data_IF_645133303639
#
_entry.id   IF_645133303639
#
_cell.length_a   1.000
_cell.length_b   1.000
_cell.length_c   1.000
_cell.angle_alpha   90.00
_cell.angle_beta   90.00
_cell.angle_gamma   90.00
#
_symmetry.space_group_name_H-M   'P 1'
#
loop_
_entity.id
_entity.type
_entity.pdbx_description
1 polymer ?
#
# COMPACT_ATOMS: atom_id res chain seq x y z
N UNK A 1 19.99 -13.55 -0.28
CA UNK A 1 19.01 -12.70 -0.53
C UNK A 1 18.04 -13.33 -1.84
N UNK A 2 18.55 -14.29 -2.40
CA UNK A 2 17.59 -15.36 -3.37
C UNK A 2 16.03 -15.97 -2.92
N UNK A 3 16.11 -16.01 -1.68
CA UNK A 3 14.84 -16.73 -1.10
C UNK A 3 13.48 -15.60 -0.86
N UNK A 4 13.41 -14.89 -1.32
CA UNK A 4 12.59 -13.40 -1.13
C UNK A 4 12.07 -12.28 -2.00
N UNK A 5 12.93 -12.69 -3.03
CA UNK A 5 12.86 -12.37 -4.61
C UNK A 5 11.27 -11.63 -4.93
N UNK A 6 10.72 -12.90 -4.61
CA UNK A 6 9.17 -12.71 -5.07
C UNK A 6 8.47 -11.51 -4.14
N UNK A 7 8.66 -11.37 -3.23
CA UNK A 7 7.87 -10.88 -2.13
C UNK A 7 8.24 -9.55 -2.01
N UNK A 8 9.62 -9.11 -2.03
CA UNK A 8 10.42 -8.09 -2.03
C UNK A 8 9.99 -7.20 -3.18
N UNK A 9 10.36 -8.08 -4.41
CA UNK A 9 9.47 -7.44 -5.64
C UNK A 9 8.30 -6.80 -6.09
N UNK A 10 7.62 -7.53 -5.40
CA UNK A 10 5.93 -7.01 -5.55
C UNK A 10 5.58 -6.07 -4.52
N UNK A 11 6.09 -5.97 -3.47
CA UNK A 11 6.15 -4.89 -2.14
C UNK A 11 7.15 -3.68 -2.77
N UNK A 12 8.16 -3.52 -2.90
CA UNK A 12 8.59 -2.41 -4.28
C UNK A 12 8.05 -1.83 -5.73
N UNK A 13 7.44 -2.96 -5.99
CA UNK A 13 6.83 -2.52 -7.00
C UNK A 13 5.52 -1.46 -6.61
N UNK A 14 4.41 -2.05 -5.88
CA UNK A 14 3.93 -1.62 -5.43
C UNK A 14 3.80 -0.09 -4.52
N UNK A 15 4.84 -0.22 -3.93
CA UNK A 15 5.36 1.41 -3.34
C UNK A 15 6.11 2.36 -4.13
N UNK A 16 6.73 1.81 -5.25
CA UNK A 16 7.23 2.44 -6.66
C UNK A 16 5.56 3.26 -7.45
N UNK A 17 4.35 3.09 -7.66
CA UNK A 17 3.49 3.24 -8.46
C UNK A 17 3.47 4.62 -8.94
N UNK A 18 2.99 5.45 -7.60
CA UNK A 18 3.32 6.86 -7.42
C UNK A 18 4.48 7.60 -7.97
N UNK A 19 5.19 7.51 -6.99
CA UNK A 19 6.78 7.59 -7.87
C UNK A 19 7.61 7.57 -9.00
N UNK A 20 6.97 6.68 -9.72
CA UNK A 20 7.26 5.69 -11.16
C UNK A 20 6.65 7.51 -11.91
N UNK A 21 4.79 7.12 -11.38
CA UNK A 21 4.11 8.27 -12.18
C UNK A 21 4.26 9.52 -12.20
N UNK A 22 4.85 10.12 -11.14
CA UNK A 22 5.12 11.43 -10.77
C UNK A 22 6.67 11.16 -11.58
N UNK A 23 7.54 10.47 -11.35
CA UNK A 23 8.96 10.61 -12.46
C UNK A 23 8.32 10.66 -13.89
N UNK A 24 7.28 10.10 -14.30
CA UNK A 24 7.03 10.02 -15.86
C UNK A 24 6.74 11.17 -16.02
N UNK A 25 5.73 11.96 -15.37
CA UNK A 25 4.67 13.09 -15.86
C UNK A 25 5.78 14.59 -15.56
N UNK A 26 7.14 14.08 -14.75
CA UNK A 26 8.08 15.48 -14.51
C UNK A 26 9.06 15.72 -15.64
N UNK A 27 9.41 14.25 -16.23
CA UNK A 27 10.26 13.90 -17.00
C UNK A 27 9.65 14.29 -18.39
N UNK A 28 8.69 13.86 -18.78
CA UNK A 28 8.13 14.29 -19.90
C UNK A 28 6.83 14.97 -20.19
N UNK A 29 6.34 15.53 -19.20
CA UNK A 29 5.73 16.84 -18.96
C UNK A 29 6.01 18.02 -19.14
N UNK A 30 7.09 18.20 -19.02
CA UNK A 30 8.06 19.96 -19.63
C UNK A 30 8.03 19.55 -21.05
N UNK A 31 8.36 18.64 -21.60
CA UNK A 31 8.45 18.31 -22.99
C UNK A 31 7.14 19.21 -23.77
N UNK A 32 6.15 18.20 -22.88
CA UNK A 32 4.76 19.01 -23.63
C UNK A 32 4.34 20.29 -23.21
N UNK A 33 5.28 20.83 -22.43
CA UNK A 33 4.73 22.04 -22.21
C UNK A 33 5.68 23.21 -22.48
N UNK A 34 6.77 22.42 -23.28
CA UNK A 34 7.70 23.55 -24.19
C UNK A 34 7.21 23.42 -25.87
N UNK A 35 6.17 22.46 -25.74
CA UNK A 35 5.69 22.07 -27.30
C UNK A 35 4.77 22.81 -27.39
N UNK A 36 4.02 23.47 -26.53
CA UNK A 36 2.78 24.40 -26.61
C UNK A 36 1.61 23.60 -27.22
N UNK A 37 1.47 22.50 -27.57
CA UNK A 37 0.48 21.84 -28.71
C UNK A 37 -0.60 20.82 -27.88
N UNK A 38 -1.67 20.75 -28.19
CA UNK A 38 -3.04 19.86 -27.25
C UNK A 38 -2.35 18.72 -27.94
N UNK A 39 -1.83 18.46 -28.82
CA UNK A 39 -1.05 17.10 -29.15
C UNK A 39 -0.39 16.54 -28.56
N UNK A 40 0.57 17.18 -27.65
CA UNK A 40 1.26 16.71 -27.26
C UNK A 40 1.08 16.24 -25.70
N UNK A 41 -0.34 16.91 -24.91
CA UNK A 41 -0.57 16.41 -23.56
C UNK A 41 -1.16 15.26 -24.04
N UNK A 42 -2.23 14.99 -25.46
CA UNK A 42 -2.85 13.79 -25.23
C UNK A 42 -1.29 12.35 -25.87
N UNK A 43 -0.47 13.29 -26.69
CA UNK A 43 0.42 11.71 -26.51
C UNK A 43 1.19 11.60 -25.54
N UNK A 44 1.29 12.34 -24.50
CA UNK A 44 1.71 11.79 -23.24
C UNK A 44 0.92 10.96 -22.92
N UNK A 45 -0.05 11.10 -22.50
CA UNK A 45 -1.28 10.23 -22.13
C UNK A 45 -1.33 8.65 -22.41
N UNK A 46 -1.85 9.02 -24.29
CA UNK A 46 -1.42 7.81 -24.80
C UNK A 46 -0.44 6.54 -24.87
N UNK A 47 0.82 7.19 -24.46
CA UNK A 47 1.60 6.10 -23.95
C UNK A 47 1.86 6.05 -22.40
N UNK A 48 1.20 7.13 -21.31
CA UNK A 48 1.29 6.42 -20.45
C UNK A 48 0.03 5.53 -20.03
N UNK A 49 -0.84 5.19 -20.41
CA UNK A 49 -2.18 4.19 -20.17
C UNK A 49 -1.71 3.34 -20.43
N UNK A 50 -1.04 2.41 -21.79
CA UNK A 50 -0.41 1.41 -21.66
C UNK A 50 0.69 0.88 -21.07
N UNK A 51 1.54 1.61 -20.45
CA UNK A 51 2.58 1.61 -19.91
C UNK A 51 2.04 0.67 -18.50
N UNK A 52 1.16 1.97 -17.80
CA UNK A 52 0.12 1.42 -17.02
C UNK A 52 -0.33 0.31 -16.80
N UNK A 53 -0.79 -0.15 -17.55
CA UNK A 53 -1.31 -1.50 -17.98
C UNK A 53 -0.67 -2.35 -17.52
N UNK A 54 0.51 -2.67 -18.37
CA UNK A 54 1.96 -3.48 -17.90
C UNK A 54 2.00 -3.56 -16.82
N UNK A 55 2.58 -2.47 -16.53
CA UNK A 55 2.67 -2.23 -14.80
C UNK A 55 1.98 -2.82 -13.68
N UNK A 56 0.43 -2.51 -13.81
CA UNK A 56 -0.45 -3.29 -12.86
C UNK A 56 -0.65 -4.86 -13.30
N UNK A 57 -0.38 -5.17 -14.40
CA UNK A 57 -0.53 -6.77 -14.83
C UNK A 57 0.62 -7.20 -14.50
N UNK A 58 1.84 -6.69 -14.27
CA UNK A 58 2.66 -6.91 -13.75
C UNK A 58 2.70 -7.14 -11.99
N UNK A 59 2.14 -6.51 -11.65
CA UNK A 59 2.32 -6.70 -9.66
C UNK A 59 1.23 -7.23 -9.54
N UNK A 60 -0.30 -7.76 -10.84
CA UNK A 60 -1.22 -8.60 -10.20
C UNK A 60 -0.49 -10.12 -10.82
N UNK A 61 0.32 -10.35 -11.61
CA UNK A 61 1.22 -11.40 -11.54
C UNK A 61 2.32 -11.87 -10.66
N UNK A 62 2.83 -11.03 -9.97
CA UNK A 62 3.53 -10.84 -8.78
C UNK A 62 2.88 -11.28 -7.63
N UNK A 63 1.36 -10.65 -7.61
CA UNK A 63 0.16 -11.17 -6.54
C UNK A 63 0.08 -12.34 -6.28
N UNK A 64 -0.36 -12.70 -7.68
CA UNK A 64 -0.78 -14.51 -7.72
C UNK A 64 0.08 -15.27 -7.39
N UNK A 65 1.39 -14.98 -8.29
CA UNK A 65 2.55 -15.87 -7.59
C UNK A 65 3.15 -16.00 -6.43
N UNK A 66 3.01 -14.86 -5.47
CA UNK A 66 3.58 -14.66 -4.03
C UNK A 66 1.77 -15.53 -3.21
N UNK A 67 0.87 -15.93 -3.70
CA UNK A 67 -0.30 -16.07 -2.98
C UNK A 67 0.49 -17.83 -3.15
N UNK A 68 0.46 -18.34 -4.47
CA UNK A 68 0.93 -19.90 -5.00
C UNK A 68 1.87 -19.94 -4.24
N UNK A 69 3.23 -19.06 -3.76
CA UNK A 69 3.69 -19.29 -3.00
C UNK A 69 4.12 -19.67 -1.73
N UNK A 70 3.02 -19.14 -1.19
CA UNK A 70 2.62 -18.79 0.28
C UNK A 70 2.20 -20.34 0.65
N UNK A 71 1.05 -21.03 -0.13
CA UNK A 71 0.49 -22.30 -0.47
C UNK A 71 1.78 -23.75 -0.34
N UNK A 72 2.91 -23.75 -1.10
CA UNK A 72 3.91 -23.91 -1.19
C UNK A 72 5.05 -24.34 -0.35
N UNK A 73 4.76 -23.07 0.50
CA UNK A 73 5.80 -22.92 1.57
C UNK A 73 4.99 -23.58 3.01
N UNK A 74 3.59 -23.65 3.25
CA UNK A 74 2.66 -24.43 4.20
C UNK A 74 3.16 -25.99 3.75
N UNK A 75 3.09 -26.71 2.21
CA UNK A 75 2.75 -28.13 2.07
C UNK A 75 4.17 -28.37 2.55
N UNK A 76 5.59 -27.22 2.31
CA UNK A 76 6.50 -27.73 2.27
C UNK A 76 6.88 -27.83 4.22
N UNK A 77 5.96 -27.44 5.02
CA UNK A 77 6.49 -27.37 6.33
C UNK A 77 7.41 -26.16 6.97
N UNK A 78 7.53 -25.26 6.09
CA UNK A 78 8.48 -24.34 6.31
C UNK A 78 7.67 -22.86 6.94
N UNK A 79 7.97 -23.20 8.07
CA UNK A 79 7.04 -21.88 8.95
C UNK A 79 7.71 -20.96 9.16
N UNK A 80 9.48 -20.70 8.73
CA UNK A 80 10.35 -20.16 8.56
C UNK A 80 9.82 -18.90 7.46
N UNK A 81 9.61 -19.35 6.45
CA UNK A 81 9.42 -18.87 4.99
C UNK A 81 8.07 -18.16 5.38
N UNK A 82 6.81 -18.32 5.61
CA UNK A 82 5.41 -18.29 6.31
C UNK A 82 5.78 -17.25 6.87
N UNK A 83 6.41 -17.20 7.56
CA UNK A 83 6.56 -15.80 9.35
C UNK A 83 7.02 -14.66 8.12
N UNK A 84 8.33 -15.08 7.78
CA UNK A 84 9.20 -13.99 6.81
C UNK A 84 8.43 -13.19 5.96
N UNK A 85 7.84 -14.22 5.08
CA UNK A 85 7.05 -13.84 4.04
C UNK A 85 5.92 -13.17 4.20
N UNK A 86 4.79 -13.41 5.41
CA UNK A 86 3.66 -12.41 6.21
C UNK A 86 4.32 -11.29 6.31
N UNK A 87 5.99 -10.97 7.56
CA UNK A 87 6.24 -9.65 7.70
C UNK A 87 6.61 -8.73 6.76
N UNK A 88 7.22 -9.68 5.76
CA UNK A 88 7.88 -8.80 4.21
C UNK A 88 6.71 -7.89 3.70
N UNK A 89 5.24 -8.33 3.40
CA UNK A 89 4.42 -8.47 2.85
C UNK A 89 4.00 -7.03 3.71
N UNK A 90 3.55 -7.53 5.37
CA UNK A 90 2.72 -6.33 6.20
C UNK A 90 3.42 -5.12 6.29
N UNK A 91 4.93 -5.34 6.62
CA UNK A 91 5.87 -4.21 6.69
C UNK A 91 6.04 -3.62 5.68
N UNK A 92 6.03 -4.17 4.83
CA UNK A 92 6.62 -3.60 3.15
C UNK A 92 5.30 -3.00 2.59
N UNK A 93 4.24 -3.28 3.09
CA UNK A 93 2.97 -2.23 2.74
C UNK A 93 2.26 -0.89 3.43
N UNK A 94 3.72 -1.45 4.81
CA UNK A 94 3.47 0.13 5.95
C UNK A 94 4.73 1.22 4.88
N UNK A 95 5.47 0.71 4.16
CA UNK A 95 6.21 1.84 3.41
C UNK A 95 5.35 2.01 2.11
N UNK A 96 5.18 1.13 1.12
CA UNK A 96 4.36 1.69 0.35
C UNK A 96 3.09 2.66 0.77
N UNK A 97 2.13 2.65 1.74
CA UNK A 97 1.50 3.59 2.33
C UNK A 97 1.80 4.79 2.67
N UNK A 98 2.93 4.86 3.24
CA UNK A 98 3.72 5.67 3.67
C UNK A 98 4.14 7.17 2.43
N UNK A 99 4.60 6.30 1.37
CA UNK A 99 5.37 7.06 0.10
C UNK A 99 4.48 6.98 -0.81
N UNK A 100 3.52 6.36 -0.85
CA UNK A 100 2.48 6.65 -1.76
C UNK A 100 1.63 7.79 -1.42
N UNK A 101 1.22 7.83 0.13
CA UNK A 101 0.44 8.88 0.70
C UNK A 101 1.13 10.21 0.28
N UNK A 102 2.55 10.04 1.09
CA UNK A 102 2.86 11.34 0.82
C UNK A 102 2.69 11.84 -0.36
N UNK A 103 3.70 11.08 -1.26
CA UNK A 103 3.12 11.53 -3.16
C UNK A 103 2.05 11.61 -3.04
N UNK A 104 1.00 11.38 -3.13
CA UNK A 104 -0.49 11.97 -3.36
C UNK A 104 -0.88 13.25 -2.51
N UNK A 105 -0.39 13.58 -1.34
CA UNK A 105 -0.46 14.63 -0.55
C UNK A 105 0.39 15.90 -0.98
N UNK A 106 1.67 15.34 -1.67
CA UNK A 106 2.07 16.41 -2.41
C UNK A 106 1.53 16.39 -3.77
N UNK A 107 1.31 16.68 -4.52
CA UNK A 107 1.11 16.54 -5.93
C UNK A 107 -0.66 16.73 -5.83
N UNK A 108 -1.95 16.68 -4.80
CA UNK A 108 -2.80 17.06 -4.55
C UNK A 108 -2.84 18.69 -4.23
N UNK A 109 -1.85 18.80 -3.53
CA UNK A 109 -1.70 19.85 -2.87
C UNK A 109 -0.87 21.08 -3.83
N UNK A 110 -0.10 20.58 -4.10
CA UNK A 110 0.87 21.60 -5.55
C UNK A 110 -0.39 21.73 -6.83
N UNK A 111 -0.90 20.90 -7.17
CA UNK A 111 -1.78 21.27 -8.24
C UNK A 111 -3.44 21.96 -7.72
N UNK A 112 -3.95 21.14 -6.44
CA UNK A 112 -4.78 22.44 -5.67
C UNK A 112 -4.03 23.94 -5.63
N UNK A 113 -3.01 23.88 -5.51
CA UNK A 113 -2.78 25.56 -5.40
C UNK A 113 -2.47 25.96 -6.52
N UNK A 114 -2.34 25.12 -7.50
CA UNK A 114 -1.72 25.77 -8.73
C UNK A 114 -3.61 26.18 -9.77
N UNK A 115 -4.31 25.03 -9.82
CA UNK A 115 -5.43 25.28 -9.90
C UNK A 115 -6.24 26.29 -9.18
N UNK A 116 -5.93 26.93 -7.94
CA UNK A 116 -6.39 28.08 -7.11
C UNK A 116 -5.90 29.76 -7.76
N UNK A 117 -4.65 29.26 -7.92
CA UNK A 117 -3.90 30.40 -8.72
C UNK A 117 -4.92 30.79 -10.39
N UNK A 118 -4.43 30.02 -10.93
CA UNK A 118 -5.12 29.67 -12.19
C UNK A 118 -6.00 30.54 -12.56
N UNK A 119 -7.38 29.53 -11.38
CA UNK A 119 -8.65 29.73 -11.52
C UNK A 119 -9.06 31.20 -11.16
N UNK A 120 -8.38 32.12 -10.40
CA UNK A 120 -8.58 33.10 -9.54
C UNK A 120 -9.27 33.20 -8.10
N UNK A 121 -9.42 31.69 -7.88
CA UNK A 121 -10.29 31.04 -7.28
C UNK A 121 -11.46 30.72 -7.50
N UNK A 122 -11.83 30.83 -8.87
CA UNK A 122 -13.61 30.90 -9.26
C UNK A 122 -13.45 29.03 -9.28
N UNK A 123 -12.45 28.15 -9.05
CA UNK A 123 -12.95 26.53 -8.73
C UNK A 123 -13.47 26.09 -7.57
N UNK A 124 -13.57 27.34 -6.64
CA UNK A 124 -14.62 26.73 -5.37
C UNK A 124 -15.82 26.69 -6.28
N UNK A 125 -16.35 27.56 -7.08
CA UNK A 125 -17.73 27.34 -7.30
C UNK A 125 -18.44 25.85 -8.28
N UNK A 126 -16.88 25.61 -8.34
CA UNK A 126 -17.05 24.29 -9.76
C UNK A 126 -16.79 22.95 -8.38
N UNK A 127 -16.58 22.80 -7.02
CA UNK A 127 -16.46 22.21 -5.72
C UNK A 127 -17.45 21.26 -5.62
N UNK A 128 -19.10 21.90 -5.78
CA UNK A 128 -19.76 21.02 -5.79
C UNK A 128 -20.66 19.86 -7.01
N UNK A 129 -19.83 19.83 -8.06
CA UNK A 129 -19.62 19.35 -8.77
C UNK A 129 -18.46 18.41 -8.86
N UNK A 130 -17.35 18.45 -8.30
CA UNK A 130 -16.02 17.49 -8.66
C UNK A 130 -16.04 17.07 -7.25
N UNK A 131 -16.87 17.31 -5.91
CA UNK A 131 -16.31 16.66 -4.41
C UNK A 131 -17.32 14.95 -4.95
N UNK A 132 -18.40 15.17 -5.67
CA UNK A 132 -18.97 13.13 -6.10
C UNK A 132 -17.68 12.33 -6.64
N UNK A 133 -16.93 12.88 -7.60
CA UNK A 133 -15.78 12.53 -8.32
C UNK A 133 -14.59 12.35 -7.41
N UNK A 134 -14.12 13.10 -6.97
CA UNK A 134 -13.12 13.18 -5.80
C UNK A 134 -13.28 12.39 -4.48
N UNK A 135 -14.80 11.75 -3.73
CA UNK A 135 -14.98 10.52 -3.15
C UNK A 135 -15.03 9.06 -3.79
N UNK A 136 -15.76 9.29 -5.09
CA UNK A 136 -15.81 8.11 -6.01
C UNK A 136 -14.04 7.61 -6.11
N UNK A 137 -12.97 8.58 -6.34
CA UNK A 137 -11.71 8.09 -6.77
C UNK A 137 -11.21 7.81 -5.25
N UNK A 138 -11.71 8.51 -3.98
CA UNK A 138 -11.34 8.02 -2.64
C UNK A 138 -11.42 6.54 -2.37
N UNK A 139 -13.30 6.19 -2.88
CA UNK A 139 -13.48 4.94 -2.84
C UNK A 139 -12.62 3.90 -3.50
N UNK A 140 -12.83 4.27 -4.64
CA UNK A 140 -11.97 3.33 -5.86
C UNK A 140 -10.30 3.15 -5.28
N UNK A 141 -9.81 4.10 -4.74
CA UNK A 141 -8.17 3.95 -4.32
C UNK A 141 -8.16 3.19 -2.86
N UNK A 142 -9.17 3.59 -2.01
CA UNK A 142 -9.41 2.72 -1.24
C UNK A 142 -9.97 0.82 -1.33
N UNK A 143 -10.50 0.59 -2.33
CA UNK A 143 -10.56 -0.80 -3.03
C UNK A 143 -9.86 -1.20 -3.24
N UNK A 144 -8.70 -0.36 -4.66
CA UNK A 144 -7.55 -0.89 -5.05
C UNK A 144 -6.40 -1.83 -4.08
N UNK A 145 -6.31 -0.57 -3.07
CA UNK A 145 -5.30 -0.32 -2.03
C UNK A 145 -5.80 -1.75 -1.39
N UNK A 146 -6.94 -2.33 -0.60
CA UNK A 146 -7.51 -3.24 -0.21
C UNK A 146 -6.90 -4.64 -1.21
N UNK A 147 -7.21 -4.09 -2.16
CA UNK A 147 -6.46 -5.23 -2.86
C UNK A 147 -5.45 -5.67 -3.36
N UNK A 148 -4.53 -4.49 -2.53
CA UNK A 148 -2.66 -5.11 -3.12
C UNK A 148 -2.97 -5.74 -1.45
N UNK A 149 -3.63 -5.59 -0.23
CA UNK A 149 -3.36 -6.64 0.26
C UNK A 149 -3.33 -8.02 0.66
N UNK A 150 -4.38 -8.55 -0.37
CA UNK A 150 -4.62 -9.59 -0.32
C UNK A 150 -3.24 -10.59 -0.75
N UNK A 151 -1.94 -10.48 -1.01
CA UNK A 151 -1.04 -11.46 -0.95
C UNK A 151 -0.36 -11.72 0.05
N UNK A 152 -0.45 -10.36 1.03
CA UNK A 152 -0.07 -10.46 2.16
C UNK A 152 -0.98 -11.28 3.28
N UNK A 153 -2.30 -11.17 2.75
CA UNK A 153 -3.11 -11.99 3.80
C UNK A 153 -3.15 -13.50 3.55
N UNK A 154 -2.49 -13.90 2.38
CA UNK A 154 -2.48 -15.02 2.58
C UNK A 154 -1.01 -15.56 2.96
N UNK A 155 0.06 -15.16 3.16
CA UNK A 155 0.63 -15.52 4.04
C UNK A 155 0.35 -15.68 5.49
N UNK A 156 -0.32 -14.59 5.89
CA UNK A 156 -0.90 -14.70 7.33
C UNK A 156 -1.42 -15.68 7.94
N UNK A 157 -2.46 -15.96 6.92
CA UNK A 157 -3.40 -17.12 7.12
C UNK A 157 -2.73 -18.71 6.87
N UNK A 158 -1.23 -18.57 6.69
CA UNK A 158 -0.72 -19.90 5.96
C UNK A 158 -0.14 -19.68 8.02
N UNK A 159 0.69 -18.90 8.53
CA UNK A 159 0.53 -18.73 9.85
C UNK A 159 -0.18 -19.22 10.77
N UNK A 160 -1.39 -18.51 10.31
CA UNK A 160 -2.20 -19.10 11.45
C UNK A 160 -2.56 -20.40 11.29
N UNK A 161 -2.68 -21.13 10.28
CA UNK A 161 -2.59 -22.44 10.31
C UNK A 161 -1.83 -23.22 11.34
N UNK A 162 -0.31 -22.88 11.07
CA UNK A 162 1.02 -23.09 11.52
C UNK A 162 0.38 -23.01 13.17
N UNK A 163 0.11 -21.93 13.34
CA UNK A 163 -0.25 -21.59 14.55
C UNK A 163 -1.12 -22.60 15.54
N UNK A 164 -2.26 -22.76 14.51
CA UNK A 164 -3.21 -23.66 14.98
C UNK A 164 -2.64 -25.12 15.29
N UNK A 165 -1.95 -25.86 14.38
CA UNK A 165 -1.62 -26.86 14.27
C UNK A 165 -0.33 -26.89 15.53
N UNK A 166 0.49 -25.92 15.53
CA UNK A 166 1.95 -26.68 16.65
C UNK A 166 2.05 -25.51 17.45
N UNK A 167 1.17 -24.39 17.82
CA UNK A 167 0.87 -23.97 19.03
C UNK A 167 -0.94 -23.82 19.93
N UNK A 168 -1.17 -24.66 19.66
CA UNK A 168 -2.30 -25.28 19.79
C UNK A 168 -3.41 -23.94 20.50
N UNK A 169 -3.72 -22.41 18.88
CA UNK A 169 -4.47 -21.43 19.12
C UNK A 169 -5.87 -22.54 18.48
N UNK A 170 -6.76 -21.95 19.48
CA UNK A 170 -8.21 -22.32 19.21
C UNK A 170 -8.71 -21.79 17.72
N UNK A 171 -9.88 -22.13 17.53
CA UNK A 171 -10.57 -22.39 16.10
C UNK A 171 -10.99 -20.77 16.40
N UNK A 172 -11.83 -20.40 17.20
CA UNK A 172 -12.22 -18.38 17.34
C UNK A 172 -11.41 -17.85 17.31
N UNK A 173 -10.27 -17.97 17.90
CA UNK A 173 -8.93 -17.34 18.06
C UNK A 173 -7.82 -17.11 16.64
N UNK A 174 -8.47 -18.07 15.31
CA UNK A 174 -7.99 -18.45 14.49
C UNK A 174 -8.65 -17.80 13.09
N UNK A 175 -9.96 -17.35 13.70
CA UNK A 175 -10.66 -17.11 12.45
C UNK A 175 -10.67 -15.25 12.86
N UNK A 176 -10.97 -15.40 14.29
CA UNK A 176 -10.40 -13.88 14.51
C UNK A 176 -8.90 -13.22 14.06
N UNK A 177 -8.21 -13.70 14.20
CA UNK A 177 -6.81 -13.44 13.56
C UNK A 177 -6.94 -13.57 11.73
N UNK A 178 -7.77 -14.63 11.57
CA UNK A 178 -8.02 -14.69 10.00
C UNK A 178 -8.68 -13.17 9.11
N UNK A 179 -9.71 -12.83 10.23
CA UNK A 179 -10.16 -11.51 9.59
C UNK A 179 -9.60 -10.16 10.01
N UNK A 180 -8.55 -10.26 10.89
CA UNK A 180 -7.74 -8.98 11.23
C UNK A 180 -6.72 -8.65 10.17
N UNK A 181 -6.08 -10.30 9.15
CA UNK A 181 -5.29 -9.83 8.47
C UNK A 181 -5.81 -9.43 6.99
N UNK A 182 -7.03 -9.11 6.84
CA UNK A 182 -7.51 -8.22 5.87
C UNK A 182 -8.04 -6.84 6.33
N UNK A 183 -8.21 -6.34 7.55
CA UNK A 183 -8.21 -5.33 8.04
C UNK A 183 -7.13 -4.35 7.93
N UNK A 184 -7.00 -3.33 7.39
CA UNK A 184 -6.15 -2.38 7.25
C UNK A 184 -5.59 -1.84 8.84
N UNK A 185 -4.21 -1.54 8.92
CA UNK A 185 -3.92 -1.41 10.03
C UNK A 185 -3.87 -2.70 11.29
N UNK A 186 -4.99 -3.03 11.25
CA UNK A 186 -4.95 -3.86 12.67
C UNK A 186 -4.05 -5.52 11.92
N UNK A 187 -4.16 -5.56 10.50
CA UNK A 187 -3.05 -6.76 9.74
C UNK A 187 -2.14 -6.35 10.42
N UNK A 188 -1.17 -5.51 10.33
CA UNK A 188 0.19 -4.76 10.51
C UNK A 188 0.44 -5.41 12.35
N UNK A 189 -0.74 -5.02 12.90
CA UNK A 189 -0.31 -5.14 14.26
C UNK A 189 -0.62 -6.79 15.20
N UNK A 190 -1.51 -7.10 14.01
CA UNK A 190 -1.69 -8.77 14.47
C UNK A 190 -0.92 -10.04 13.69
N UNK A 191 0.21 -9.42 12.88
CA UNK A 191 0.95 -9.77 12.27
C UNK A 191 2.29 -9.76 12.84
N UNK A 192 2.67 -8.40 13.61
CA UNK A 192 3.19 -8.38 14.65
C UNK A 192 3.58 -8.89 15.85
N UNK A 193 2.18 -9.25 16.76
CA UNK A 193 1.97 -10.09 17.37
C UNK A 193 1.77 -11.72 17.21
N UNK A 194 1.79 -12.03 16.04
CA UNK A 194 1.80 -13.84 16.03
C UNK A 194 3.10 -14.14 15.14
N UNK A 195 3.95 -12.86 14.72
CA UNK A 195 5.43 -13.28 14.47
C UNK A 195 6.03 -13.34 15.59
N UNK A 196 6.11 -12.39 16.80
CA UNK A 196 6.93 -12.03 18.21
C UNK A 196 6.14 -12.80 19.39
N UNK A 197 5.03 -12.46 19.82
CA UNK A 197 4.65 -13.76 20.68
C UNK A 197 4.50 -15.05 20.55
N UNK A 198 4.04 -15.24 19.05
CA UNK A 198 3.82 -16.92 18.95
C UNK A 198 5.11 -17.63 18.51
N UNK A 199 5.47 -16.94 17.83
CA UNK A 199 6.86 -17.58 17.16
C UNK A 199 8.18 -17.08 17.51
N UNK A 200 8.08 -16.05 18.33
CA UNK A 200 9.80 -15.50 18.56
C UNK A 200 10.79 -14.42 17.56
N UNK A 201 9.89 -14.20 16.32
CA UNK A 201 10.15 -13.52 15.17
C UNK A 201 10.43 -12.08 15.08
N UNK A 202 11.32 -11.56 14.25
CA UNK A 202 10.63 -10.14 13.97
C UNK A 202 10.84 -8.99 14.78
N UNK A 203 11.20 -9.28 16.12
CA UNK A 203 11.28 -8.57 17.09
C UNK A 203 11.70 -7.31 16.83
N UNK A 204 12.79 -7.31 16.19
CA UNK A 204 13.48 -5.74 15.52
C UNK A 204 12.57 -4.70 15.27
N UNK A 205 12.16 -5.56 13.75
CA UNK A 205 11.17 -5.17 13.08
C UNK A 205 9.52 -4.64 13.53
N UNK A 206 8.79 -5.73 14.18
CA UNK A 206 7.76 -5.32 14.76
C UNK A 206 7.91 -3.36 16.10
N UNK A 207 8.93 -3.98 16.97
CA UNK A 207 9.03 -2.70 17.71
C UNK A 207 9.21 -1.11 16.76
N UNK A 208 10.18 -1.63 15.66
CA UNK A 208 10.19 0.03 14.72
C UNK A 208 8.84 0.01 14.46
N UNK A 209 7.77 -0.89 13.43
CA UNK A 209 6.58 -0.61 13.00
C UNK A 209 5.55 -0.21 13.94
N UNK A 210 5.51 -0.81 15.17
CA UNK A 210 4.48 -0.51 16.64
C UNK A 210 5.18 0.99 16.88
N UNK A 211 6.61 1.03 16.86
CA UNK A 211 7.05 2.96 17.39
C UNK A 211 6.28 3.76 16.22
N UNK A 212 6.32 3.37 14.74
CA UNK A 212 5.88 4.12 13.69
C UNK A 212 4.46 4.22 14.10
N UNK A 213 3.54 3.79 14.16
CA UNK A 213 2.33 3.46 14.82
C UNK A 213 2.16 4.35 15.83
N UNK A 214 2.69 4.44 16.83
CA UNK A 214 2.42 5.59 17.96
C UNK A 214 3.05 7.06 17.65
N UNK A 215 3.59 7.20 17.06
CA UNK A 215 3.89 8.04 16.37
C UNK A 215 3.24 9.08 15.16
N UNK A 216 2.41 8.34 14.89
CA UNK A 216 1.28 8.35 13.54
C UNK A 216 0.07 9.15 14.46
N UNK A 217 0.15 8.17 15.81
CA UNK A 217 -1.52 8.33 16.53
C UNK A 217 -1.31 10.30 17.60
N UNK A 218 0.10 9.88 18.43
CA UNK A 218 0.53 11.12 18.76
C UNK A 218 0.73 12.42 18.14
N UNK A 219 1.06 11.54 16.55
CA UNK A 219 1.28 13.08 15.44
C UNK A 219 -0.49 13.93 15.33
N UNK A 220 -1.23 12.76 15.02
CA UNK A 220 -2.41 12.66 14.63
C UNK A 220 -3.94 14.00 15.98
N UNK A 221 -3.27 13.17 16.80
CA UNK A 221 -3.80 13.36 18.18
C UNK A 221 -3.55 15.09 18.85
N UNK A 222 -1.90 15.34 18.59
CA UNK A 222 -1.65 16.69 18.88
C UNK A 222 -1.84 17.54 17.42
N UNK A 223 -1.96 16.98 15.79
CA UNK A 223 -2.77 18.28 15.13
C UNK A 223 -4.05 18.10 15.72
N UNK A 224 -4.88 17.72 15.85
CA UNK A 224 -6.15 17.55 16.22
C UNK A 224 -6.33 18.46 17.74
N UNK A 225 -5.40 18.59 18.36
CA UNK A 225 -5.29 19.35 19.63
C UNK A 225 -5.16 20.65 19.11
N UNK A 226 -4.42 21.12 18.70
CA UNK A 226 -3.84 22.34 17.82
C UNK A 226 -4.77 23.07 16.79
N UNK A 227 -5.40 22.50 16.03
CA UNK A 227 -6.31 23.03 15.36
C UNK A 227 -7.48 23.03 16.24
N UNK A 228 -7.76 22.76 17.01
CA UNK A 228 -9.23 23.07 18.16
C UNK A 228 -8.89 23.85 19.35
N UNK A 229 -8.03 24.24 19.70
CA UNK A 229 -7.25 25.22 20.83
C UNK A 229 -7.55 26.62 20.13
#
# INVERSE_FOLDING_TARGET
>A
MKKYKLQISYVILLTLCLPLSALYFTLFGETAAVAENADSASHLLSAYIPLGFVYWAGVTVLGIFNMIQSFRSFKAGSVSECVNGMLIHKYGLVVFFVINFCTIALLMFSTGLIAMIASQGTIIFALPFLLPWLFAALIAASFFTWLAMIPGAFWGIQVIRFTRVQRGMSMGKAIFHGFLQFVFMADVLDAAYLSVKKWGRGKRSAAVICALYVLLVAGAVWSICRIFA
#
